data_IF_730899617572
#
_entry.id   IF_730899617572
#
_cell.length_a   1.000
_cell.length_b   1.000
_cell.length_c   1.000
_cell.angle_alpha   90.00
_cell.angle_beta   90.00
_cell.angle_gamma   90.00
#
_symmetry.space_group_name_H-M   'P 1'
#
loop_
_entity.id
_entity.type
_entity.pdbx_description
1 polymer ?
#
# COMPACT_ATOMS: atom_id res chain seq x y z
N UNK A 1 2.95 -14.73 2.01
CA UNK A 1 2.78 -14.79 0.95
C UNK A 1 2.01 -13.47 0.51
N UNK A 2 2.74 -12.62 -0.47
CA UNK A 2 2.33 -11.22 -1.28
C UNK A 2 1.32 -11.31 -1.89
N UNK A 3 0.23 -10.87 -1.31
CA UNK A 3 -1.29 -10.64 -2.61
C UNK A 3 -1.24 -9.53 -3.45
N UNK A 4 -1.30 -9.38 -4.46
CA UNK A 4 -1.43 -7.88 -5.80
C UNK A 4 -2.92 -7.73 -5.21
N UNK A 5 -3.13 -6.21 -4.65
CA UNK A 5 -4.69 -6.23 -4.34
C UNK A 5 -5.44 -5.43 -5.25
N UNK A 6 -5.82 -6.02 -6.38
CA UNK A 6 -6.85 -4.83 -7.27
C UNK A 6 -7.14 -3.38 -6.60
N UNK A 7 -7.29 -2.55 -7.19
CA UNK A 7 -7.04 -1.29 -6.62
C UNK A 7 -8.53 -1.05 -6.44
N UNK A 8 -9.60 -1.59 -6.52
CA UNK A 8 -10.63 -1.64 -6.34
C UNK A 8 -11.27 -1.98 -4.81
N UNK A 9 -10.25 -2.71 -4.01
CA UNK A 9 -10.18 -3.36 -3.08
C UNK A 9 -10.42 -2.35 -1.88
N UNK A 10 -11.14 -2.53 -0.84
CA UNK A 10 -12.03 -1.40 0.11
C UNK A 10 -11.06 -1.23 0.90
N UNK A 11 -10.98 -0.60 2.33
CA UNK A 11 -9.81 -0.50 3.30
C UNK A 11 -10.45 -0.82 4.10
N UNK A 12 -11.53 -1.44 4.01
CA UNK A 12 -11.88 -2.57 5.43
C UNK A 12 -11.26 -3.92 5.09
N UNK A 13 -11.13 -4.26 3.76
CA UNK A 13 -10.40 -5.50 3.64
C UNK A 13 -8.59 -4.59 4.15
N UNK A 14 -8.00 -4.19 3.35
CA UNK A 14 -7.23 -3.74 4.66
C UNK A 14 -6.61 -3.71 6.05
N UNK A 15 -7.73 -3.31 6.62
CA UNK A 15 -7.99 -3.00 7.71
C UNK A 15 -8.36 -4.78 8.10
N UNK A 16 -8.64 -5.99 7.58
CA UNK A 16 -8.65 -7.03 8.04
C UNK A 16 -7.20 -7.60 7.93
N UNK A 17 -6.75 -6.93 7.10
CA UNK A 17 -5.10 -7.73 7.08
C UNK A 17 -4.47 -7.12 8.31
N UNK A 18 -4.42 -6.30 8.78
CA UNK A 18 -4.05 -5.18 9.74
C UNK A 18 -2.38 -4.83 9.64
N UNK A 19 -1.88 -5.35 8.35
CA UNK A 19 -0.24 -4.74 8.20
C UNK A 19 -0.54 -3.77 7.25
N UNK A 20 0.08 -3.07 7.33
CA UNK A 20 0.79 -1.50 6.48
C UNK A 20 0.19 -2.50 4.95
N UNK A 21 -0.23 -0.75 4.03
CA UNK A 21 -0.31 -1.04 2.96
C UNK A 21 0.88 -1.13 1.71
N UNK A 22 0.82 -1.73 1.46
CA UNK A 22 2.32 -2.41 0.51
C UNK A 22 1.76 -1.11 -1.13
N UNK A 23 2.33 -0.30 -1.46
CA UNK A 23 2.45 0.89 -2.58
C UNK A 23 3.45 0.74 -3.26
N UNK A 24 3.57 0.37 -4.50
CA UNK A 24 4.85 0.63 -5.84
C UNK A 24 4.25 1.34 -6.90
N UNK A 25 5.32 1.97 -7.03
CA UNK A 25 5.17 3.07 -8.28
C UNK A 25 5.06 2.46 -9.57
N UNK A 26 4.75 2.24 -10.56
CA UNK A 26 4.73 2.10 -11.91
C UNK A 26 5.82 2.69 -12.28
N UNK A 27 6.05 4.02 -12.31
CA UNK A 27 6.98 4.97 -13.16
C UNK A 27 8.09 4.76 -12.76
N UNK A 28 8.24 4.81 -11.31
CA UNK A 28 9.05 5.02 -10.52
C UNK A 28 9.99 4.25 -9.71
N UNK A 29 9.07 2.75 -10.00
CA UNK A 29 9.32 1.73 -9.65
C UNK A 29 9.89 1.40 -8.33
N UNK A 30 9.63 2.57 -7.59
CA UNK A 30 9.67 2.68 -5.76
C UNK A 30 8.49 1.78 -4.95
N UNK A 31 9.42 1.25 -3.87
CA UNK A 31 8.20 0.58 -3.15
C UNK A 31 8.04 1.09 -1.87
N UNK A 32 6.89 1.54 -1.03
CA UNK A 32 7.20 2.17 -0.14
C UNK A 32 5.45 1.08 0.89
N UNK A 33 5.88 1.53 2.63
CA UNK A 33 4.79 0.53 3.31
C UNK A 33 3.74 2.14 3.71
N UNK A 34 2.82 2.36 3.41
CA UNK A 34 2.15 3.16 4.01
C UNK A 34 1.02 2.55 5.60
N UNK A 35 1.41 2.97 6.28
CA UNK A 35 0.73 2.77 7.83
C UNK A 35 -0.74 3.13 7.43
N UNK A 36 -1.91 2.38 8.07
CA UNK A 36 -3.36 1.82 8.02
C UNK A 36 -4.07 2.77 8.19
N UNK A 37 -3.45 3.65 9.20
CA UNK A 37 -3.97 4.90 10.41
C UNK A 37 -4.19 6.25 9.48
N UNK A 38 -3.01 5.83 8.69
CA UNK A 38 -2.23 7.30 7.45
C UNK A 38 -3.56 6.94 6.80
N UNK A 39 -3.58 6.36 6.17
CA UNK A 39 -5.15 5.58 5.20
C UNK A 39 -6.71 5.33 5.93
N UNK A 40 -6.66 5.82 6.84
CA UNK A 40 -7.70 5.23 7.67
C UNK A 40 -8.70 4.09 7.45
N UNK A 41 -7.69 3.18 6.92
CA UNK A 41 -8.09 2.19 6.67
C UNK A 41 -8.92 1.69 8.37
N UNK A 42 -10.28 1.66 8.71
CA UNK A 42 -10.82 1.10 9.61
C UNK A 42 -11.97 -0.06 8.97
N UNK A 43 -12.45 -1.35 10.31
CA UNK A 43 -13.36 -1.35 9.90
C UNK A 43 -14.41 -1.27 9.34
N UNK A 44 -15.21 -2.00 8.12
CA UNK A 44 -16.67 -1.75 7.63
C UNK A 44 -16.47 0.04 6.70
N UNK A 45 -14.97 0.14 6.46
CA UNK A 45 -14.88 1.43 5.28
C UNK A 45 -14.71 1.26 4.03
N UNK A 46 -15.99 1.40 3.43
CA UNK A 46 -16.04 0.91 1.95
C UNK A 46 -15.13 1.59 1.06
N UNK A 47 -14.63 3.08 1.15
CA UNK A 47 -13.74 3.73 0.51
C UNK A 47 -12.49 2.96 -0.21
N UNK A 48 -12.81 2.89 -1.67
CA UNK A 48 -11.80 1.86 -2.74
C UNK A 48 -10.10 2.26 -1.93
N UNK A 49 -9.34 2.10 -2.39
CA UNK A 49 -8.07 2.33 -2.04
C UNK A 49 -7.60 2.84 -3.00
N UNK A 50 -7.78 2.75 -4.70
CA UNK A 50 -7.38 3.78 -5.90
C UNK A 50 -7.85 4.86 -5.69
N UNK A 51 -8.96 5.27 -4.44
CA UNK A 51 -9.32 7.19 -3.74
C UNK A 51 -8.35 7.30 -3.28
N UNK A 52 -7.56 6.79 -2.85
CA UNK A 52 -6.55 7.14 -2.13
C UNK A 52 -4.91 8.80 -2.62
N UNK A 53 -5.24 8.96 -1.93
CA UNK A 53 -4.17 10.81 -2.66
C UNK A 53 -3.32 10.25 -2.64
N UNK A 54 -2.06 9.07 -3.07
CA UNK A 54 -1.02 9.28 -3.23
C UNK A 54 -0.33 9.14 -3.82
N UNK A 55 1.00 9.76 -3.78
CA UNK A 55 1.95 10.24 -4.88
C UNK A 55 3.13 10.09 -4.90
N UNK A 56 3.48 9.50 -5.68
CA UNK A 56 5.12 9.10 -5.59
C UNK A 56 5.93 10.69 -5.55
N UNK A 57 6.88 10.46 -4.43
CA UNK A 57 7.60 11.75 -4.24
C UNK A 57 8.09 12.45 -5.18
N UNK A 58 8.90 11.07 -6.16
CA UNK A 58 10.33 11.13 -6.81
C UNK A 58 10.19 11.73 -8.49
N UNK A 59 9.04 10.63 -8.72
CA UNK A 59 8.76 11.01 -9.94
C UNK A 59 7.12 12.07 -10.67
N UNK A 60 6.15 12.01 -9.18
CA UNK A 60 5.57 12.55 -8.95
C UNK A 60 4.10 12.23 -9.61
N UNK A 61 4.38 10.67 -9.73
CA UNK A 61 3.53 10.18 -10.35
C UNK A 61 2.27 9.75 -9.75
N UNK A 62 1.34 9.09 -9.62
CA UNK A 62 -0.29 8.72 -9.23
C UNK A 62 -0.46 7.43 -9.51
N UNK A 63 -0.03 7.07 -10.43
CA UNK A 63 -0.29 5.25 -10.82
C UNK A 63 0.59 4.52 -10.12
N UNK A 64 -0.08 3.73 -8.99
CA UNK A 64 0.53 2.98 -8.10
C UNK A 64 -0.18 1.60 -7.95
N UNK A 65 0.13 0.50 -7.80
CA UNK A 65 0.26 -0.68 -7.34
C UNK A 65 0.06 -0.99 -5.79
N UNK A 66 -0.95 -2.02 -5.30
CA UNK A 66 -1.38 -1.91 -3.79
C UNK A 66 -1.04 -2.99 -3.43
N UNK A 67 -0.39 -3.72 -2.35
CA UNK A 67 -0.24 -4.69 -1.83
C UNK A 67 -0.70 -4.88 -0.56
N UNK A 68 -1.41 -6.01 -0.36
CA UNK A 68 -1.51 -6.57 0.86
C UNK A 68 -0.83 -7.69 1.44
N UNK A 69 -0.68 -7.86 2.71
CA UNK A 69 0.54 -8.87 3.50
C UNK A 69 -0.34 -9.39 4.35
N UNK A 70 -0.07 -10.72 4.81
CA UNK A 70 -1.28 -11.36 5.69
C UNK A 70 -0.08 -11.59 7.30
N UNK A 71 1.10 -11.54 7.18
CA UNK A 71 2.36 -11.64 7.94
C UNK A 71 3.09 -10.62 8.33
N UNK A 72 3.60 -10.56 9.68
CA UNK A 72 4.15 -9.84 9.93
C UNK A 72 5.85 -9.36 9.64
N UNK A 73 6.03 -9.75 8.50
CA UNK A 73 7.76 -10.43 8.03
C UNK A 73 7.74 -9.40 6.83
N UNK A 74 6.92 -8.39 6.52
CA UNK A 74 6.92 -7.83 5.33
C UNK A 74 7.90 -6.28 4.97
N UNK A 75 7.34 -5.63 6.54
CA UNK A 75 8.15 -4.40 6.90
C UNK A 75 10.10 -4.38 6.30
N UNK A 76 10.29 -5.58 6.04
CA UNK A 76 11.61 -5.79 5.71
C UNK A 76 11.81 -5.96 4.40
N UNK A 77 11.06 -7.31 3.95
CA UNK A 77 11.61 -7.60 2.45
C UNK A 77 10.93 -6.51 1.39
N UNK A 78 9.67 -5.80 1.88
CA UNK A 78 9.38 -4.51 1.05
C UNK A 78 10.09 -3.64 0.49
N UNK A 79 10.53 -2.80 2.04
CA UNK A 79 11.26 -1.72 1.85
C UNK A 79 12.75 -1.72 1.13
N UNK A 80 13.40 -3.27 1.19
CA UNK A 80 14.91 -3.69 0.60
C UNK A 80 15.18 -3.56 -0.29
N UNK A 81 14.26 -2.89 -1.36
CA UNK A 81 14.52 -2.38 -2.60
C UNK A 81 14.79 -0.82 -2.31
N UNK A 82 14.39 -0.16 -1.79
CA UNK A 82 14.13 1.38 -1.52
C UNK A 82 14.99 1.75 -0.20
N UNK A 83 16.49 1.94 -0.93
CA UNK A 83 17.41 2.52 0.00
C UNK A 83 17.04 3.77 -0.57
N UNK A 84 16.64 4.74 0.64
CA UNK A 84 16.38 5.83 0.92
C UNK A 84 15.32 6.86 -0.29
N UNK A 85 14.27 7.22 0.67
CA UNK A 85 13.21 8.08 -0.43
C UNK A 85 12.77 9.07 1.45
#
# INVERSE_FOLDING_TARGET
>A
MLTPVDARAYLHTAACYGQPLGVRCRSGERRALVPLDVIGAKSRNMRELRTLPLKCRTCGGRDVELWLFVTGEVGRVWCEDSKTV
#
